data_IF_059478953605
#
_entry.id   IF_059478953605
#
_cell.length_a   1.000
_cell.length_b   1.000
_cell.length_c   1.000
_cell.angle_alpha   90.00
_cell.angle_beta   90.00
_cell.angle_gamma   90.00
#
_symmetry.space_group_name_H-M   'P 1'
#
loop_
_entity.id
_entity.type
_entity.pdbx_description
1 polymer ?
#
# COMPACT_ATOMS: atom_id res chain seq x y z
N UNK A 1 -12.30 -3.91 -13.04
CA UNK A 1 -13.06 -5.43 -13.08
C UNK A 1 -14.26 -5.35 -12.70
N UNK A 2 -14.03 -4.76 -11.17
CA UNK A 2 -15.68 -4.63 -10.27
C UNK A 2 -16.41 -3.62 -11.10
N UNK A 3 -16.87 -3.09 -11.85
CA UNK A 3 -18.06 -2.43 -12.22
C UNK A 3 -18.58 -3.31 -14.07
N UNK A 4 -18.19 -4.68 -13.91
CA UNK A 4 -18.62 -5.71 -14.74
C UNK A 4 -19.98 -6.20 -14.15
N UNK A 5 -20.94 -5.93 -15.00
CA UNK A 5 -22.35 -6.34 -14.67
C UNK A 5 -22.44 -7.72 -14.68
N UNK A 6 -23.91 -8.34 -14.11
CA UNK A 6 -23.55 -9.81 -13.87
C UNK A 6 -22.97 -11.10 -14.29
N UNK A 7 -21.62 -10.40 -13.25
CA UNK A 7 -20.63 -10.98 -13.21
C UNK A 7 -20.95 -12.88 -12.28
N UNK A 8 -22.06 -12.56 -11.77
CA UNK A 8 -22.43 -13.26 -10.30
C UNK A 8 -24.07 -12.76 -10.60
N UNK A 9 -25.28 -13.80 -10.01
CA UNK A 9 -26.32 -13.02 -9.91
C UNK A 9 -26.71 -12.60 -8.35
N UNK A 10 -27.00 -11.11 -8.66
CA UNK A 10 -27.44 -10.41 -7.80
C UNK A 10 -28.06 -11.28 -6.15
N UNK A 11 -29.34 -12.08 -6.58
CA UNK A 11 -29.79 -12.55 -5.10
C UNK A 11 -29.32 -13.71 -4.71
N UNK A 12 -27.92 -14.60 -5.26
CA UNK A 12 -27.12 -15.53 -4.93
C UNK A 12 -25.86 -15.12 -5.76
N UNK A 13 -24.94 -14.41 -4.55
CA UNK A 13 -23.12 -14.21 -5.48
C UNK A 13 -22.61 -15.53 -5.67
N UNK A 14 -23.02 -16.62 -5.13
CA UNK A 14 -21.81 -17.71 -5.31
C UNK A 14 -22.66 -18.43 -7.30
N UNK A 15 -23.45 -17.84 -7.64
CA UNK A 15 -24.08 -18.39 -8.49
C UNK A 15 -22.96 -17.67 -10.04
N UNK A 16 -22.63 -18.43 -10.96
CA UNK A 16 -22.42 -17.49 -11.98
C UNK A 16 -23.22 -16.93 -13.03
N UNK A 17 -22.80 -15.91 -13.25
CA UNK A 17 -24.10 -15.14 -13.99
C UNK A 17 -23.11 -14.65 -15.50
N UNK A 18 -23.70 -14.18 -16.60
CA UNK A 18 -23.52 -14.55 -17.82
C UNK A 18 -21.87 -13.86 -18.03
N UNK A 19 -21.10 -12.92 -17.32
CA UNK A 19 -20.21 -12.50 -17.65
C UNK A 19 -19.30 -13.06 -16.42
N UNK A 20 -19.31 -13.92 -15.98
CA UNK A 20 -18.53 -14.41 -14.76
C UNK A 20 -17.29 -15.10 -15.18
N UNK A 21 -17.11 -15.61 -16.24
CA UNK A 21 -15.63 -16.31 -17.05
C UNK A 21 -14.89 -15.02 -17.30
N UNK A 22 -15.28 -13.71 -17.97
CA UNK A 22 -14.51 -12.44 -18.51
C UNK A 22 -14.57 -11.89 -17.00
N UNK A 23 -15.00 -11.93 -16.33
CA UNK A 23 -14.40 -11.39 -14.91
C UNK A 23 -13.31 -12.00 -13.65
N UNK A 24 -13.65 -13.34 -14.03
CA UNK A 24 -12.51 -14.11 -13.41
C UNK A 24 -11.32 -14.10 -13.50
N UNK A 25 -11.56 -14.40 -14.85
CA UNK A 25 -10.18 -13.91 -15.54
C UNK A 25 -9.43 -12.76 -15.47
N UNK A 26 -9.95 -11.82 -15.41
CA UNK A 26 -9.39 -10.57 -15.70
C UNK A 26 -8.94 -10.03 -13.83
N UNK A 27 -9.96 -10.64 -13.11
CA UNK A 27 -9.60 -10.35 -11.36
C UNK A 27 -8.61 -11.14 -11.24
N UNK A 28 -8.02 -12.27 -11.87
CA UNK A 28 -7.26 -13.34 -11.50
C UNK A 28 -5.67 -12.43 -12.12
N UNK A 29 -5.66 -11.68 -13.11
CA UNK A 29 -4.66 -10.77 -13.51
C UNK A 29 -4.60 -9.41 -12.51
N UNK A 30 -5.32 -9.33 -11.47
CA UNK A 30 -5.47 -8.15 -11.05
C UNK A 30 -4.48 -8.69 -9.48
N UNK A 31 -5.23 -9.74 -9.35
CA UNK A 31 -4.56 -10.68 -8.30
C UNK A 31 -3.08 -10.92 -8.03
N UNK A 32 -2.89 -11.01 -9.78
CA UNK A 32 -1.64 -11.48 -10.26
C UNK A 32 -0.37 -10.34 -10.12
N UNK A 33 -1.24 -9.25 -10.18
CA UNK A 33 -0.81 -7.70 -10.59
C UNK A 33 -0.42 -7.42 -9.11
N UNK A 34 -1.58 -7.58 -8.00
CA UNK A 34 -1.10 -7.57 -6.65
C UNK A 34 0.55 -8.19 -6.12
N UNK A 35 0.33 -9.45 -6.41
CA UNK A 35 1.73 -10.22 -6.09
C UNK A 35 3.32 -10.04 -7.12
N UNK A 36 2.63 -9.64 -8.32
CA UNK A 36 4.24 -8.86 -8.33
C UNK A 36 4.25 -7.56 -7.95
N UNK A 37 3.46 -6.94 -7.41
CA UNK A 37 3.68 -5.58 -6.87
C UNK A 37 4.60 -5.59 -5.73
N UNK A 38 4.02 -6.40 -4.54
CA UNK A 38 4.30 -7.35 -3.60
C UNK A 38 5.57 -7.96 -3.64
N UNK A 39 6.16 -8.86 -4.74
CA UNK A 39 7.22 -9.28 -5.08
C UNK A 39 8.52 -8.66 -5.16
N UNK A 40 8.25 -7.01 -5.92
CA UNK A 40 9.34 -6.51 -6.16
C UNK A 40 9.73 -5.29 -5.54
N UNK A 41 9.28 -4.88 -4.16
CA UNK A 41 8.98 -4.12 -3.42
C UNK A 41 10.40 -4.64 -2.29
N UNK A 42 11.50 -3.77 -2.30
CA UNK A 42 12.44 -3.61 -1.37
C UNK A 42 11.78 -3.69 0.31
N UNK A 43 10.83 -2.96 0.38
CA UNK A 43 10.58 -2.13 1.52
C UNK A 43 9.44 -3.84 2.03
N UNK A 44 9.65 -4.01 3.09
CA UNK A 44 8.68 -5.47 4.02
C UNK A 44 7.52 -4.96 4.20
N UNK A 45 6.29 -5.79 3.99
CA UNK A 45 4.70 -4.72 4.22
C UNK A 45 4.71 -3.41 3.99
N UNK A 46 4.94 -3.14 2.53
CA UNK A 46 5.12 -1.60 2.34
C UNK A 46 3.53 -1.54 2.18
N UNK A 47 2.94 -2.03 1.72
CA UNK A 47 1.38 -1.86 1.61
C UNK A 47 0.30 -2.05 3.10
N UNK A 48 0.88 -2.51 4.03
CA UNK A 48 0.61 -2.66 5.12
C UNK A 48 -1.12 -3.87 5.46
N UNK A 49 -1.09 -4.50 4.44
CA UNK A 49 -1.59 -5.49 4.32
C UNK A 49 -1.40 -6.79 5.31
N UNK A 50 -0.48 -6.30 6.55
CA UNK A 50 -0.22 -7.43 7.19
C UNK A 50 -0.25 -6.48 8.45
N UNK A 51 -0.83 -5.23 8.54
CA UNK A 51 -0.94 -4.35 9.72
C UNK A 51 0.56 -3.64 9.92
N UNK A 52 0.91 -3.71 11.37
CA UNK A 52 2.20 -3.22 11.19
C UNK A 52 3.42 -4.03 11.20
N UNK A 53 3.42 -5.35 10.60
CA UNK A 53 3.97 -6.48 11.40
C UNK A 53 5.52 -5.45 10.07
N UNK A 54 6.74 -6.09 10.40
CA UNK A 54 7.82 -5.57 10.20
C UNK A 54 8.31 -4.12 9.55
N UNK A 55 7.28 -3.16 10.49
CA UNK A 55 7.33 -1.66 10.81
C UNK A 55 7.75 -1.60 12.39
N UNK A 56 8.69 -0.73 13.16
CA UNK A 56 8.73 0.09 14.29
C UNK A 56 8.02 1.06 14.49
N UNK A 57 7.09 1.12 15.69
CA UNK A 57 6.18 2.18 15.63
C UNK A 57 6.84 3.03 16.83
N UNK A 58 6.74 4.39 16.95
CA UNK A 58 6.76 5.36 17.81
C UNK A 58 5.68 5.41 18.02
N UNK A 59 4.65 6.58 19.34
CA UNK A 59 3.72 7.31 19.45
C UNK A 59 2.56 6.38 18.67
N UNK A 60 1.01 6.73 18.84
CA UNK A 60 0.19 6.13 18.28
C UNK A 60 -0.18 6.21 16.41
N UNK A 61 -0.56 5.08 15.89
CA UNK A 61 -0.85 4.96 14.84
C UNK A 61 -2.06 3.60 14.07
N UNK A 62 -2.37 3.80 13.34
CA UNK A 62 -3.50 2.62 12.89
C UNK A 62 -3.16 2.28 11.61
N UNK A 63 -3.46 0.93 10.98
CA UNK A 63 -3.61 0.54 10.00
C UNK A 63 -5.54 0.07 9.75
N UNK A 64 -6.13 0.93 8.77
CA UNK A 64 -7.36 0.99 8.69
C UNK A 64 -7.53 -0.02 7.23
N UNK A 65 -8.42 -1.12 7.17
CA UNK A 65 -8.96 -1.70 5.86
C UNK A 65 -9.90 -0.94 5.09
N UNK A 66 -9.76 -0.42 3.92
CA UNK A 66 -10.54 0.52 3.19
C UNK A 66 -10.89 -0.91 2.44
N UNK A 67 -12.18 -0.28 1.25
CA UNK A 67 -12.54 -1.51 0.69
C UNK A 67 -11.85 -2.04 -0.46
N UNK A 68 -12.05 -3.49 -0.32
CA UNK A 68 -11.37 -4.36 -1.47
C UNK A 68 -9.84 -4.33 -1.08
N UNK A 69 -10.19 -5.03 1.07
CA UNK A 69 -8.74 -5.22 1.16
C UNK A 69 -7.55 -4.59 0.63
N UNK A 70 -7.98 -3.02 0.65
CA UNK A 70 -6.80 -2.15 1.00
C UNK A 70 -6.60 -1.86 2.28
N UNK A 71 -5.79 -2.12 2.49
CA UNK A 71 -5.20 -1.26 3.93
C UNK A 71 -4.62 0.24 3.46
N UNK A 72 -4.49 0.75 4.65
CA UNK A 72 -3.80 2.37 4.70
C UNK A 72 -3.15 2.43 5.75
N UNK A 73 -2.08 2.72 6.40
CA UNK A 73 -1.32 3.83 7.30
C UNK A 73 -2.11 4.90 7.86
N UNK A 74 -2.62 4.99 8.64
CA UNK A 74 -3.21 6.64 9.42
C UNK A 74 -2.17 6.58 10.63
N UNK A 75 -1.70 8.13 10.15
CA UNK A 75 -0.70 8.97 11.49
C UNK A 75 -1.69 9.84 11.69
N UNK A 76 -2.05 9.97 13.07
CA UNK A 76 -2.87 10.77 13.64
C UNK A 76 -2.17 12.26 14.31
N UNK A 77 -1.49 12.16 14.71
CA UNK A 77 -0.10 13.00 15.47
C UNK A 77 0.90 13.24 14.89
N UNK A 78 1.80 14.31 15.01
CA UNK A 78 2.79 14.32 14.17
C UNK A 78 4.09 14.23 15.33
N UNK A 79 3.78 13.95 16.58
CA UNK A 79 4.57 12.94 17.50
C UNK A 79 5.20 11.29 16.71
N UNK A 80 4.29 10.98 15.73
CA UNK A 80 4.18 9.56 15.83
C UNK A 80 5.03 9.02 14.60
N UNK A 81 5.90 8.48 14.49
CA UNK A 81 7.04 7.75 14.29
C UNK A 81 6.99 6.41 13.14
N UNK A 82 6.95 6.12 12.46
CA UNK A 82 6.73 4.74 11.33
C UNK A 82 8.15 4.15 10.41
N UNK A 83 8.80 3.66 10.78
CA UNK A 83 10.28 3.43 10.97
C UNK A 83 10.95 1.94 10.11
N UNK A 84 11.45 1.89 8.68
CA UNK A 84 11.86 0.12 8.76
C UNK A 84 13.24 0.83 8.00
N UNK A 85 14.20 -0.41 8.87
CA UNK A 85 15.39 -1.01 8.18
C UNK A 85 15.44 -1.27 6.90
N UNK A 86 16.37 -0.65 5.51
CA UNK A 86 15.68 -1.69 4.56
C UNK A 86 18.11 -2.02 3.93
N UNK A 87 17.73 -3.32 3.91
CA UNK A 87 19.07 -3.42 2.96
C UNK A 87 19.09 -3.56 1.98
N UNK A 88 20.29 -2.73 0.97
CA UNK A 88 19.92 -2.31 -0.39
C UNK A 88 21.59 -2.53 -0.90
N UNK A 89 21.57 -2.42 -1.82
CA UNK A 89 22.54 -2.90 -2.71
C UNK A 89 23.80 -1.40 -3.02
N UNK A 90 24.52 -1.12 -2.27
CA UNK A 90 25.41 0.08 -2.83
C UNK A 90 25.80 -0.09 -4.09
N UNK A 91 25.61 1.40 -4.46
CA UNK A 91 26.44 1.24 -6.30
C UNK A 91 25.07 1.18 -7.35
N UNK A 92 24.04 0.79 -6.37
CA UNK A 92 23.09 0.46 -7.52
C UNK A 92 21.62 1.49 -7.43
N UNK A 93 20.49 2.10 -8.07
CA UNK A 93 19.41 3.04 -8.33
C UNK A 93 18.83 2.34 -7.83
N UNK A 94 17.49 2.95 -6.85
CA UNK A 94 16.54 3.14 -6.23
C UNK A 94 15.29 4.01 -6.48
N UNK A 95 13.93 3.29 -6.91
CA UNK A 95 12.90 4.26 -6.90
C UNK A 95 12.03 4.44 -5.34
N UNK A 96 12.34 5.01 -5.02
CA UNK A 96 10.98 5.53 -3.62
C UNK A 96 9.88 5.98 -4.57
N UNK A 97 9.18 5.13 -4.10
CA UNK A 97 7.46 5.74 -4.60
C UNK A 97 6.29 5.48 -3.74
N UNK A 98 5.59 6.65 -2.95
CA UNK A 98 4.68 6.39 -2.05
C UNK A 98 3.26 7.14 -2.54
N UNK A 99 2.42 6.47 -2.15
CA UNK A 99 0.71 6.87 -2.87
C UNK A 99 0.44 7.01 -1.28
N UNK A 100 0.27 8.03 -0.99
CA UNK A 100 0.09 9.09 -0.13
C UNK A 100 -1.19 9.93 -0.28
N UNK A 101 -1.82 11.22 0.50
CA UNK A 101 -2.93 12.07 0.49
C UNK A 101 -2.32 12.47 2.16
N UNK A 102 -2.84 14.42 1.82
CA UNK A 102 -2.32 14.76 3.51
C UNK A 102 -4.39 15.02 3.76
N UNK A 103 -4.16 14.81 4.71
CA UNK A 103 -5.40 15.56 5.47
C UNK A 103 -5.24 16.81 6.52
N UNK A 104 -5.73 17.56 6.52
CA UNK A 104 -5.74 18.83 7.27
C UNK A 104 -4.52 19.92 6.74
N UNK A 105 -4.37 20.67 8.20
CA UNK A 105 -2.96 21.52 8.12
C UNK A 105 -1.16 20.67 7.99
N UNK A 106 -0.40 21.11 7.65
CA UNK A 106 0.98 20.62 7.72
C UNK A 106 1.25 20.15 6.32
N UNK A 107 2.68 19.28 6.59
CA UNK A 107 2.90 18.24 5.47
C UNK A 107 3.24 16.94 6.11
N UNK A 108 2.74 15.94 5.18
CA UNK A 108 3.15 14.23 5.62
C UNK A 108 4.25 14.06 4.82
N UNK A 109 5.85 13.43 5.43
CA UNK A 109 6.90 13.49 4.98
C UNK A 109 6.83 11.91 5.02
N UNK A 110 7.83 11.52 4.05
CA UNK A 110 8.72 10.08 4.10
C UNK A 110 9.81 10.49 3.36
N UNK A 111 10.35 10.15 5.13
CA UNK A 111 12.43 10.30 4.83
C UNK A 111 12.90 9.16 4.21
N UNK A 112 13.91 9.16 3.65
CA UNK A 112 14.96 7.81 3.48
C UNK A 112 16.27 8.23 3.63
N UNK A 113 17.28 8.29 4.45
CA UNK A 113 17.97 8.05 4.63
C UNK A 113 19.47 7.01 5.21
N UNK A 114 21.01 7.50 5.12
CA UNK A 114 21.89 6.72 5.21
C UNK A 114 22.27 7.33 7.23
N UNK A 115 23.28 6.22 6.95
CA UNK A 115 24.11 6.89 8.36
C UNK A 115 24.75 8.88 8.52
N UNK A 116 24.94 9.11 7.01
CA UNK A 116 25.90 10.24 6.85
C UNK A 116 24.42 11.18 6.23
N UNK A 117 25.40 12.12 5.58
CA UNK A 117 24.72 13.30 4.90
C UNK A 117 23.59 12.42 3.52
N UNK A 118 23.36 11.44 3.49
CA UNK A 118 22.72 11.14 2.36
C UNK A 118 21.16 10.55 2.77
N UNK A 119 20.23 11.93 2.68
CA UNK A 119 18.73 12.41 3.14
C UNK A 119 18.28 12.60 2.11
N UNK A 120 17.01 11.79 1.52
CA UNK A 120 15.51 12.59 0.17
C UNK A 120 14.41 12.75 1.02
N UNK A 121 13.78 13.35 0.67
CA UNK A 121 12.59 13.36 0.99
C UNK A 121 11.11 13.39 0.05
N UNK A 122 10.05 12.71 0.62
CA UNK A 122 8.56 13.10 -0.24
C UNK A 122 8.05 13.50 0.53
N UNK A 123 7.22 15.01 0.18
CA UNK A 123 6.55 15.74 0.85
C UNK A 123 4.55 15.75 0.55
N UNK A 124 4.20 15.13 1.18
CA UNK A 124 2.42 15.90 1.00
C UNK A 124 1.80 16.68 1.41
N UNK A 125 0.56 17.79 0.74
CA UNK A 125 0.53 18.46 1.57
C UNK A 125 -1.05 19.07 0.39
N UNK A 126 -1.74 19.45 0.84
CA UNK A 126 -3.42 19.57 -0.19
C UNK A 126 -2.81 21.20 -0.91
#
# INVERSE_FOLDING_TARGET
VHSIREAYLPELSVIPGVNAAIFEELEGRIFTAFSLYDARNVIKNGDFNNGLSCWNVKGHVDVEEQNNQRSVLVVPEWEAEVSQEVRVCPGRGYILRVTAYKEGYGEGCVTIHEIENNTDELKFSN
#
